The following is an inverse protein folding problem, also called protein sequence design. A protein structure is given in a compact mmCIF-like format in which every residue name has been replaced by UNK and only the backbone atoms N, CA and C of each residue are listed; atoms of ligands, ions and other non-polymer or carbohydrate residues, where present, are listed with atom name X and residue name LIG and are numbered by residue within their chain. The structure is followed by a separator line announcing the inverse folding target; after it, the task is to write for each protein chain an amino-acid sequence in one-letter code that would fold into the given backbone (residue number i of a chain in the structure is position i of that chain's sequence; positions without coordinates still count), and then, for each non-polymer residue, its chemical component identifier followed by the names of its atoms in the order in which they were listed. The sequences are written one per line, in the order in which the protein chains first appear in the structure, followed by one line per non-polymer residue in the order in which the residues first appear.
data_IF_266079516010
#
_entry.id   IF_266079516010
#
_cell.length_a   1.000
_cell.length_b   1.000
_cell.length_c   1.000
_cell.angle_alpha   90.00
_cell.angle_beta   90.00
_cell.angle_gamma   90.00
#
_symmetry.space_group_name_H-M   'P 1'
#
loop_
_entity.id
_entity.type
_entity.pdbx_description
1 polymer ?
#
# COMPACT_ATOMS: atom_id res chain seq x y z
N UNK A 1 18.52 -0.91 1.56
CA UNK A 1 17.14 -1.82 1.99
C UNK A 1 16.78 -2.43 0.58
N UNK A 2 16.41 -3.80 1.13
CA UNK A 2 15.87 -4.76 -0.12
C UNK A 2 14.17 -4.24 0.36
N UNK A 3 13.65 -4.33 -1.16
CA UNK A 3 12.05 -3.69 -0.58
C UNK A 3 11.22 -4.54 -1.79
N UNK A 4 10.45 -5.43 -1.42
CA UNK A 4 9.34 -6.06 -2.45
C UNK A 4 7.81 -4.94 -2.56
N UNK A 5 7.48 -4.78 -3.39
CA UNK A 5 6.38 -3.78 -3.87
C UNK A 5 5.58 -4.64 -4.23
N UNK A 6 4.26 -4.96 -3.76
CA UNK A 6 2.86 -5.02 -4.26
C UNK A 6 2.19 -3.84 -4.97
N UNK A 7 1.64 -3.61 -6.30
CA UNK A 7 0.47 -2.70 -6.78
C UNK A 7 1.55 -1.69 -7.08
N UNK A 8 2.61 -1.14 -7.70
CA UNK A 8 3.75 -0.51 -8.09
C UNK A 8 3.95 -0.36 -9.39
N UNK A 9 2.83 -0.64 -10.27
CA UNK A 9 2.79 -0.27 -11.50
C UNK A 9 2.09 1.09 -11.55
N UNK A 10 1.70 1.70 -11.01
CA UNK A 10 1.32 3.03 -10.93
C UNK A 10 0.97 3.69 -9.38
N UNK A 11 0.12 4.92 -9.48
CA UNK A 11 -0.13 5.71 -8.37
C UNK A 11 0.81 5.35 -7.40
N UNK A 12 0.36 5.37 -6.04
CA UNK A 12 1.43 5.22 -4.76
C UNK A 12 1.98 4.63 -4.85
N UNK A 13 2.12 2.58 -5.20
CA UNK A 13 3.10 2.12 -5.42
C UNK A 13 4.26 2.53 -6.15
N UNK A 14 4.56 3.03 -7.45
CA UNK A 14 5.05 3.81 -8.17
C UNK A 14 5.63 4.86 -7.77
N UNK A 15 5.05 5.87 -7.22
CA UNK A 15 5.90 7.17 -6.15
C UNK A 15 6.61 6.18 -5.50
N UNK A 16 6.09 5.62 -4.35
CA UNK A 16 7.23 4.98 -3.75
C UNK A 16 8.19 4.36 -4.17
N UNK A 17 7.77 3.53 -5.37
CA UNK A 17 9.17 2.57 -5.94
C UNK A 17 10.46 3.74 -6.80
N UNK A 18 9.85 4.35 -7.55
CA UNK A 18 10.75 5.45 -7.69
C UNK A 18 11.66 6.13 -6.40
N UNK A 19 11.07 6.60 -5.84
CA UNK A 19 11.89 7.47 -4.03
C UNK A 19 12.66 6.48 -3.39
N UNK A 20 12.54 5.11 -3.13
CA UNK A 20 13.26 4.14 -3.04
C UNK A 20 14.29 4.15 -3.89
N UNK A 21 14.04 3.66 -4.69
CA UNK A 21 15.07 3.43 -6.08
C UNK A 21 16.37 4.82 -5.69
N UNK A 22 15.56 6.05 -5.98
CA UNK A 22 16.17 7.09 -5.91
C UNK A 22 17.53 7.55 -4.79
N UNK A 23 16.73 6.82 -3.66
CA UNK A 23 17.32 6.60 -1.92
C UNK A 23 18.87 5.67 -2.40
N UNK A 24 18.71 4.69 -3.29
CA UNK A 24 19.77 3.68 -3.24
C UNK A 24 19.08 2.45 -2.73
N UNK A 25 18.08 2.14 -2.58
CA UNK A 25 17.20 0.82 -2.53
C UNK A 25 17.12 -0.16 -3.56
N UNK A 26 17.25 -1.80 -3.60
CA UNK A 26 16.74 -2.53 -4.17
C UNK A 26 15.50 -2.84 -4.51
N UNK A 27 14.68 -2.77 -5.13
CA UNK A 27 13.13 -2.93 -5.26
C UNK A 27 12.74 -4.19 -6.30
N UNK A 28 12.16 -5.14 -5.91
CA UNK A 28 11.64 -6.09 -6.30
C UNK A 28 10.27 -6.02 -6.53
N UNK A 29 9.80 -5.85 -7.52
CA UNK A 29 7.79 -5.61 -7.88
C UNK A 29 7.22 -6.28 -8.28
N UNK A 30 6.34 -7.33 -7.74
CA UNK A 30 5.58 -8.42 -8.58
C UNK A 30 4.43 -7.52 -9.58
N UNK A 31 4.52 -7.67 -10.73
CA UNK A 31 3.48 -7.54 -11.68
C UNK A 31 3.06 -8.16 -12.55
N UNK A 32 1.80 -8.03 -12.90
CA UNK A 32 0.77 -8.97 -13.96
C UNK A 32 1.33 -9.01 -15.15
N UNK A 33 1.76 -7.34 -15.12
CA UNK A 33 2.14 -7.06 -17.12
C UNK A 33 3.56 -6.29 -16.40
N UNK A 34 4.79 -6.55 -16.76
CA UNK A 34 6.09 -6.09 -16.49
C UNK A 34 6.13 -5.00 -17.37
N UNK A 35 5.57 -5.13 -18.52
CA UNK A 35 6.05 -3.95 -19.82
C UNK A 35 5.77 -2.63 -19.75
N UNK A 36 5.16 -2.47 -18.34
CA UNK A 36 4.58 -1.21 -18.37
C UNK A 36 5.93 -0.58 -17.57
N UNK A 37 6.37 -0.91 -16.80
CA UNK A 37 7.56 -0.81 -15.91
C UNK A 37 9.13 -0.54 -16.85
N UNK A 38 9.13 -2.07 -18.08
CA UNK A 38 10.16 -1.79 -18.84
C UNK A 38 10.16 -0.50 -19.99
N UNK A 39 8.90 -0.12 -20.28
CA UNK A 39 8.74 0.74 -21.54
C UNK A 39 9.37 2.62 -20.27
N UNK A 40 9.02 2.49 -19.33
CA UNK A 40 9.03 3.31 -17.91
C UNK A 40 10.65 4.06 -18.61
N UNK A 41 10.81 5.02 -19.19
CA UNK A 41 12.72 5.67 -18.83
C UNK A 41 12.96 6.05 -17.85
N UNK A 42 11.78 6.92 -16.72
CA UNK A 42 12.39 6.95 -15.02
C UNK A 42 12.30 5.45 -14.56
N UNK A 43 12.56 4.12 -14.99
CA UNK A 43 12.48 3.19 -15.10
C UNK A 43 13.99 2.20 -15.09
N UNK A 44 14.32 3.01 -16.18
CA UNK A 44 15.11 2.23 -17.05
C UNK A 44 16.36 1.70 -16.08
N UNK A 45 17.03 3.32 -15.84
CA UNK A 45 18.45 2.79 -15.44
C UNK A 45 18.67 2.17 -14.44
N UNK A 46 17.33 2.21 -13.21
CA UNK A 46 17.22 1.40 -12.37
C UNK A 46 17.50 -0.09 -13.19
N UNK A 47 16.71 -0.33 -13.79
CA UNK A 47 16.60 -2.12 -14.35
C UNK A 47 17.62 -2.72 -14.89
N UNK A 48 18.20 -1.21 -15.69
CA UNK A 48 19.59 -1.92 -16.30
C UNK A 48 20.73 -2.25 -15.10
N UNK A 49 20.83 -1.53 -13.98
CA UNK A 49 22.01 -1.38 -12.83
C UNK A 49 20.93 -2.54 -12.37
N UNK A 50 20.30 -3.23 -12.08
CA UNK A 50 19.90 -4.20 -11.32
C UNK A 50 19.31 -3.90 -10.03
N UNK A 51 19.13 -2.60 -9.71
CA UNK A 51 18.29 -2.02 -8.64
C UNK A 51 16.51 -2.35 -8.64
N UNK A 52 15.80 -1.90 -9.59
CA UNK A 52 14.59 -2.35 -9.89
C UNK A 52 14.30 -4.03 -10.46
N UNK A 53 14.59 -4.75 -10.13
CA UNK A 53 13.94 -6.21 -10.39
C UNK A 53 12.61 -6.38 -10.50
N UNK A 54 12.15 -6.76 -11.68
CA UNK A 54 10.71 -7.09 -12.39
C UNK A 54 10.46 -8.72 -12.11
N UNK A 55 9.36 -8.70 -11.53
CA UNK A 55 8.70 -9.92 -11.14
C UNK A 55 7.70 -10.78 -12.32
N UNK A 56 7.17 -10.87 -12.66
CA UNK A 56 5.87 -11.50 -13.48
C UNK A 56 5.51 -12.38 -12.27
N UNK A 57 4.09 -11.79 -12.49
CA UNK A 57 3.50 -12.38 -11.45
C UNK A 57 1.92 -12.24 -10.98
N UNK A 58 1.02 -13.26 -10.17
CA UNK A 58 0.00 -12.18 -9.59
C UNK A 58 -0.20 -12.43 -8.24
N UNK A 59 -0.24 -11.24 -7.54
CA UNK A 59 -0.72 -11.70 -6.15
C UNK A 59 -1.96 -12.16 -5.49
N UNK A 60 -2.87 -13.18 -6.30
CA UNK A 60 -3.26 -14.05 -6.26
C UNK A 60 -3.20 -15.54 -6.15
N UNK A 61 -1.87 -15.64 -6.89
CA UNK A 61 -1.39 -16.90 -6.85
C UNK A 61 -0.08 -16.94 -6.28
N UNK A 62 -0.16 -17.90 -5.10
CA UNK A 62 0.45 -18.25 -4.03
C UNK A 62 2.02 -18.06 -4.49
N UNK A 63 2.40 -18.83 -5.71
CA UNK A 63 3.55 -19.54 -6.06
C UNK A 63 4.25 -18.69 -6.75
N UNK A 64 3.30 -17.40 -7.26
CA UNK A 64 4.17 -16.34 -7.98
C UNK A 64 4.62 -14.89 -6.49
N UNK A 65 3.81 -15.09 -5.75
CA UNK A 65 4.29 -14.30 -4.50
C UNK A 65 5.48 -15.07 -3.45
N UNK A 66 5.87 -16.32 -3.58
CA UNK A 66 6.72 -16.95 -3.20
C UNK A 66 8.43 -16.74 -3.85
N UNK A 67 7.72 -16.88 -5.06
CA UNK A 67 8.80 -16.30 -6.45
C UNK A 67 9.25 -15.35 -5.75
N UNK A 68 8.44 -14.13 -5.86
CA UNK A 68 8.65 -12.32 -5.46
C UNK A 68 9.59 -12.49 -4.56
N UNK A 69 8.78 -13.03 -3.07
CA UNK A 69 9.47 -12.69 -2.01
C UNK A 69 10.92 -13.93 -2.08
N UNK A 70 11.00 -14.76 -2.91
CA UNK A 70 12.72 -15.53 -3.20
C UNK A 70 13.63 -14.23 -4.16
N UNK A 71 12.78 -13.92 -4.74
CA UNK A 71 13.94 -12.60 -5.61
C UNK A 71 14.42 -11.50 -4.70
N UNK A 72 13.33 -11.27 -3.75
CA UNK A 72 13.94 -10.13 -3.38
C UNK A 72 14.47 -10.20 -1.66
N UNK A 73 14.54 -11.25 -1.79
CA UNK A 73 15.66 -12.19 -0.26
C UNK A 73 17.43 -12.69 -0.85
N UNK A 74 17.07 -12.95 -2.27
CA UNK A 74 18.27 -13.62 -2.74
C UNK A 74 19.79 -12.77 -2.72
N UNK A 75 19.68 -11.86 -3.12
CA UNK A 75 20.90 -10.55 -3.17
C UNK A 75 21.05 -9.70 -1.45
N UNK A 76 20.31 -10.01 -0.13
CA UNK A 76 20.37 -9.51 0.97
C UNK A 76 18.91 -9.78 1.97
N UNK A 77 18.94 -9.51 2.93
CA UNK A 77 17.90 -9.93 4.09
C UNK A 77 16.39 -8.96 3.35
N UNK A 78 15.68 -9.34 2.97
CA UNK A 78 13.86 -8.92 2.26
C UNK A 78 14.15 -8.12 3.90
N UNK A 79 13.89 -6.76 4.29
CA UNK A 79 13.95 -5.52 4.73
C UNK A 79 12.22 -5.14 5.16
N UNK A 80 11.60 -4.64 3.92
CA UNK A 80 10.14 -3.90 3.85
C UNK A 80 9.44 -5.15 2.65
N UNK A 81 8.42 -5.05 3.30
CA UNK A 81 7.18 -5.21 1.73
C UNK A 81 6.29 -3.69 2.10
N UNK A 82 6.08 -3.14 1.10
CA UNK A 82 4.97 -2.58 0.42
C UNK A 82 3.62 -3.10 -0.07
N UNK A 83 2.55 -2.98 -0.15
CA UNK A 83 1.54 -3.53 0.09
C UNK A 83 0.43 -2.40 -0.58
N UNK A 84 0.50 -1.90 -1.75
CA UNK A 84 -0.42 -1.01 -2.47
C UNK A 84 -1.26 -1.25 -3.39
N UNK A 85 -1.50 -2.80 -3.54
CA UNK A 85 -2.99 -3.44 -4.39
C UNK A 85 -3.91 -2.66 -3.90
N UNK A 86 -4.93 -2.45 -5.09
CA UNK A 86 -5.95 -1.99 -5.48
C UNK A 86 -6.86 -2.25 -6.43
N UNK A 87 -7.89 -2.34 -6.75
CA UNK A 87 -8.61 -2.65 -8.01
C UNK A 87 -8.39 -0.95 -8.74
N UNK A 88 -9.41 -1.62 -10.28
CA UNK A 88 -9.79 -0.32 -11.40
C UNK A 88 -11.22 -0.86 -11.02
N UNK A 89 -12.03 0.37 -10.15
CA UNK A 89 -13.18 0.37 -9.60
C UNK A 89 -13.81 0.64 -11.30
N UNK A 90 -15.15 0.20 -11.61
CA UNK A 90 -15.82 0.05 -12.22
C UNK A 90 -17.43 0.65 -11.74
N UNK A 91 -18.12 1.41 -12.19
CA UNK A 91 -19.53 1.73 -11.49
C UNK A 91 -20.48 0.61 -12.12
N UNK A 92 -21.19 1.19 -11.05
CA UNK A 92 -23.00 0.23 -10.98
C UNK A 92 -23.46 0.92 -10.63
N UNK A 93 -24.69 0.96 -11.45
CA UNK A 93 -26.28 1.53 -10.69
C UNK A 93 -26.87 1.63 -9.78
N UNK A 94 -26.52 -0.06 -9.28
CA UNK A 94 -27.10 -0.70 -8.15
C UNK A 94 -26.17 -0.92 -7.50
N UNK A 95 -24.94 -1.39 -7.03
CA UNK A 95 -24.00 -1.50 -6.11
C UNK A 95 -22.53 -0.36 -6.17
N UNK A 96 -22.97 0.99 -6.78
CA UNK A 96 -22.07 1.76 -6.38
C UNK A 96 -20.77 1.24 -7.39
N UNK A 97 -19.58 1.91 -6.25
CA UNK A 97 -18.14 1.28 -7.28
C UNK A 97 -17.98 0.18 -7.20
N UNK A 98 -17.67 -0.94 -8.32
CA UNK A 98 -17.21 -2.28 -8.06
C UNK A 98 -15.70 -2.53 -8.22
N UNK A 99 -14.95 -3.68 -7.62
CA UNK A 99 -13.49 -4.19 -7.69
C UNK A 99 -13.72 -5.49 -8.32
N UNK A 100 -13.34 -6.07 -9.92
CA UNK A 100 -13.02 -7.66 -9.31
C UNK A 100 -11.61 -7.97 -10.06
N UNK A 101 -11.72 -9.24 -8.95
CA UNK A 101 -12.28 -9.69 -7.48
C UNK A 101 -12.58 -8.68 -6.63
N UNK A 102 -13.63 -8.31 -6.21
CA UNK A 102 -14.19 -7.91 -4.91
C UNK A 102 -13.34 -7.69 -3.45
N UNK A 103 -12.31 -9.13 -3.43
CA UNK A 103 -12.30 -9.55 -2.31
C UNK A 103 -10.35 -9.54 -2.83
N UNK A 104 -10.05 -8.95 -3.50
CA UNK A 104 -8.83 -8.46 -4.31
C UNK A 104 -7.36 -8.42 -3.28
N UNK A 105 -7.42 -7.46 -2.42
CA UNK A 105 -7.15 -7.14 -1.39
C UNK A 105 -6.68 -7.73 -0.32
N UNK A 106 -7.83 -8.34 -0.03
CA UNK A 106 -8.43 -9.34 1.07
C UNK A 106 -7.55 -10.63 0.75
N UNK A 107 -7.84 -11.00 -0.21
CA UNK A 107 -6.91 -12.20 -1.05
C UNK A 107 -5.61 -12.66 -1.38
N UNK A 108 -4.97 -10.93 -1.65
CA UNK A 108 -3.71 -11.06 -1.46
C UNK A 108 -2.76 -10.36 -0.64
N UNK A 109 -3.24 -10.37 0.73
CA UNK A 109 -2.84 -10.35 1.93
C UNK A 109 -2.85 -11.38 2.58
N UNK A 110 -4.23 -12.00 2.52
CA UNK A 110 -3.81 -13.44 2.96
C UNK A 110 -2.73 -14.41 2.49
N UNK A 111 -2.32 -14.42 1.31
CA UNK A 111 -1.46 -15.31 0.56
C UNK A 111 -0.51 -14.66 1.03
N UNK A 112 0.48 -13.47 0.85
CA UNK A 112 1.29 -12.59 0.96
C UNK A 112 1.64 -13.55 2.70
N UNK A 113 0.59 -12.79 3.52
CA UNK A 113 0.89 -13.64 5.06
C UNK A 113 1.46 -15.00 4.97
N UNK A 114 0.83 -16.02 4.28
CA UNK A 114 0.64 -17.36 3.52
C UNK A 114 2.34 -17.99 3.78
N UNK A 115 2.87 -17.17 2.97
CA UNK A 115 4.28 -17.19 2.42
C UNK A 115 5.29 -16.40 3.57
N UNK A 116 4.73 -15.44 3.76
CA UNK A 116 6.05 -15.19 5.18
C UNK A 116 6.25 -15.40 6.43
N UNK A 117 4.82 -15.99 6.94
CA UNK A 117 4.49 -16.67 8.16
C UNK A 117 5.71 -18.00 8.88
N UNK A 118 5.83 -18.61 7.35
CA UNK A 118 6.41 -19.93 7.70
C UNK A 118 8.08 -19.53 7.37
N UNK A 119 8.50 -18.70 6.95
CA UNK A 119 9.61 -18.04 6.43
C UNK A 119 10.47 -17.83 7.80
N UNK A 120 12.05 -17.69 7.59
CA UNK A 120 12.63 -16.90 8.95
C UNK A 120 12.55 -15.40 8.50
N UNK A 121 12.21 -14.73 7.58
CA UNK A 121 12.52 -13.51 7.62
C UNK A 121 11.29 -12.68 8.22
N UNK A 122 11.41 -11.76 8.95
CA UNK A 122 10.24 -10.99 9.58
C UNK A 122 10.76 -9.43 8.95
N UNK A 123 10.21 -8.92 7.68
CA UNK A 123 10.46 -8.10 6.98
C UNK A 123 9.32 -6.64 7.58
N UNK A 124 9.40 -5.80 7.41
CA UNK A 124 8.69 -4.48 7.89
C UNK A 124 7.58 -4.39 6.80
N UNK A 125 6.19 -4.60 7.24
CA UNK A 125 5.07 -4.20 6.32
C UNK A 125 4.04 -3.05 6.37
N UNK A 126 4.56 -2.47 5.17
CA UNK A 126 3.77 -0.92 4.76
C UNK A 126 2.56 -1.35 4.32
N UNK A 127 1.32 -1.04 4.46
CA UNK A 127 0.21 -1.20 3.94
C UNK A 127 -1.15 -0.32 3.63
N UNK A 128 -1.28 0.21 2.24
CA UNK A 128 -2.48 1.33 2.38
C UNK A 128 -3.85 0.46 1.94
N UNK A 129 -4.67 1.50 2.78
CA UNK A 129 -6.42 1.23 2.83
C UNK A 129 -6.99 1.95 2.62
N UNK A 130 -7.82 2.59 3.34
CA UNK A 130 -8.96 3.58 3.22
C UNK A 130 -8.92 3.97 3.89
N UNK A 131 -9.66 5.62 4.08
CA UNK A 131 -10.27 6.45 5.30
C UNK A 131 -11.86 5.93 5.67
N UNK A 132 -12.41 6.09 6.96
CA UNK A 132 -13.43 5.59 6.39
C UNK A 132 -14.38 4.37 6.43
N UNK A 133 -13.36 3.39 7.23
CA UNK A 133 -13.37 1.81 6.95
C UNK A 133 -14.21 1.37 8.66
N UNK A 134 -14.71 2.47 9.35
CA UNK A 134 -15.00 1.81 10.84
C UNK A 134 -16.04 3.88 10.77
N UNK A 135 -17.01 3.11 11.72
CA UNK A 135 -18.64 3.70 12.28
C UNK A 135 -17.68 5.06 12.47
N UNK A 136 -16.33 5.34 13.25
CA UNK A 136 -16.03 6.44 13.76
C UNK A 136 -15.25 7.34 12.63
N UNK A 137 -14.30 6.74 12.24
CA UNK A 137 -13.74 7.27 10.78
C UNK A 137 -14.79 7.91 9.88
N UNK A 138 -15.68 7.30 9.83
CA UNK A 138 -16.82 7.60 9.22
C UNK A 138 -17.60 8.54 9.17
N UNK A 139 -17.87 8.80 10.79
CA UNK A 139 -18.37 10.02 11.02
C UNK A 139 -17.76 11.15 11.28
N UNK A 140 -16.27 11.00 11.10
CA UNK A 140 -15.44 12.00 10.97
C UNK A 140 -15.81 12.84 9.56
N UNK A 141 -15.92 11.99 8.66
CA UNK A 141 -15.98 12.70 7.26
C UNK A 141 -16.83 14.05 6.95
N UNK A 142 -16.71 14.64 6.08
CA UNK A 142 -17.68 15.76 5.49
C UNK A 142 -19.33 14.96 5.25
N UNK A 143 -20.40 15.55 5.60
CA UNK A 143 -21.42 15.04 5.39
C UNK A 143 -22.10 14.52 4.13
N UNK A 144 -21.32 15.15 3.06
CA UNK A 144 -22.15 15.01 1.69
C UNK A 144 -20.65 13.39 1.19
N UNK A 145 -19.94 13.48 1.88
CA UNK A 145 -18.83 12.15 1.17
C UNK A 145 -19.50 10.91 2.09
N UNK A 146 -20.24 11.22 3.72
CA UNK A 146 -21.09 10.29 4.15
C UNK A 146 -21.62 9.48 3.49
N UNK A 147 -22.76 10.00 2.60
CA UNK A 147 -23.48 9.41 1.55
C UNK A 147 -22.77 8.96 0.85
N UNK A 148 -21.52 9.60 -0.23
CA UNK A 148 -21.23 8.83 -1.27
C UNK A 148 -20.43 7.87 -0.81
N UNK A 149 -19.47 7.81 0.55
CA UNK A 149 -18.87 6.73 1.05
C UNK A 149 -19.43 5.04 0.89
N UNK A 150 -21.16 5.82 2.12
CA UNK A 150 -21.99 4.36 2.56
C UNK A 150 -21.91 3.64 1.56
N UNK A 151 -22.97 4.21 -0.28
CA UNK A 151 -23.27 3.83 -1.05
C UNK A 151 -22.72 3.06 -1.80
N UNK A 152 -21.43 4.16 -2.32
CA UNK A 152 -20.47 4.01 -4.17
C UNK A 152 -19.43 3.73 -3.09
N UNK A 153 -18.90 3.12 -1.76
CA UNK A 153 -18.09 2.93 -1.78
C UNK A 153 -17.84 1.16 -0.86
N UNK A 154 -19.14 1.31 -0.76
CA UNK A 154 -19.43 -0.05 0.17
C UNK A 154 -18.30 -1.40 0.19
N UNK A 155 -18.23 -1.54 -1.89
CA UNK A 155 -17.83 -3.04 -1.74
C UNK A 155 -16.05 -3.14 -1.88
N UNK A 156 -15.71 -1.91 -2.37
CA UNK A 156 -13.86 -1.87 -1.99
C UNK A 156 -13.63 -1.48 -0.30
N UNK A 157 -14.40 -1.00 0.15
CA UNK A 157 -14.42 -0.77 1.80
C UNK A 157 -14.11 -2.32 2.44
N UNK A 158 -15.40 -2.83 2.26
CA UNK A 158 -15.49 -3.92 2.55
C UNK A 158 -14.23 -5.10 2.53
N UNK A 159 -13.80 -4.79 1.04
CA UNK A 159 -12.17 -5.59 0.91
C UNK A 159 -10.95 -4.85 1.84
N UNK A 160 -11.05 -3.50 1.56
CA UNK A 160 -9.73 -3.02 2.86
C UNK A 160 -9.98 -3.47 4.10
N UNK A 161 -11.20 -3.47 5.09
CA UNK A 161 -11.87 -4.19 6.15
C UNK A 161 -11.33 -6.00 6.01
N UNK A 162 -11.58 -6.17 5.15
CA UNK A 162 -10.53 -7.53 4.79
C UNK A 162 -9.52 -7.85 5.02
N UNK A 163 -8.83 -6.80 4.56
CA UNK A 163 -7.18 -6.92 4.62
C UNK A 163 -6.63 -6.41 5.66
N UNK A 164 -7.51 -5.11 6.25
CA UNK A 164 -6.64 -4.96 7.67
C UNK A 164 -7.22 -6.00 8.90
N UNK A 165 -8.26 -6.77 9.10
CA UNK A 165 -8.26 -7.60 9.62
C UNK A 165 -7.71 -8.78 9.32
N UNK A 166 -7.29 -9.28 8.85
CA UNK A 166 -5.88 -10.31 8.23
C UNK A 166 -4.64 -9.52 9.06
N UNK A 167 -4.07 -8.43 8.73
CA UNK A 167 -3.30 -7.74 9.65
C UNK A 167 -3.40 -8.14 11.21
N UNK A 168 -4.40 -7.21 11.76
CA UNK A 168 -4.96 -7.73 13.12
C UNK A 168 -4.65 -9.05 13.74
N UNK A 169 -5.40 -9.92 12.61
CA UNK A 169 -5.36 -11.18 13.31
C UNK A 169 -3.72 -11.90 12.89
N UNK A 170 -2.94 -11.32 12.20
CA UNK A 170 -1.60 -11.51 12.50
C UNK A 170 -0.78 -11.05 13.34
N UNK A 171 -0.98 -10.22 14.53
CA UNK A 171 -1.03 -8.73 15.15
C UNK A 171 -0.95 -8.98 16.33
N UNK A 172 -2.28 -10.34 16.84
CA UNK A 172 -2.96 -10.57 17.93
C UNK A 172 -1.97 -11.10 18.65
N UNK A 173 -2.10 -11.01 19.83
CA UNK A 173 -1.52 -11.20 20.80
C UNK A 173 -1.24 -12.97 20.80
N UNK A 174 -1.91 -13.67 20.04
CA UNK A 174 -1.93 -15.02 19.18
C UNK A 174 -0.82 -15.27 18.08
N UNK A 175 -0.62 -13.77 17.39
CA UNK A 175 -0.53 -13.98 15.96
C UNK A 175 0.78 -13.55 16.25
N UNK A 176 1.75 -14.20 14.82
CA UNK A 176 3.06 -14.22 14.72
C UNK A 176 4.06 -13.51 14.12
N UNK A 177 3.45 -11.91 13.72
CA UNK A 177 4.13 -11.10 13.05
C UNK A 177 3.86 -9.85 14.15
N UNK A 178 4.65 -9.47 14.88
CA UNK A 178 4.85 -8.15 15.50
C UNK A 178 4.10 -6.87 15.07
N UNK A 179 3.24 -6.25 16.04
CA UNK A 179 2.66 -5.03 15.72
C UNK A 179 3.48 -3.92 15.80
N UNK A 180 4.56 -3.97 15.67
CA UNK A 180 6.00 -2.79 15.53
C UNK A 180 6.27 -3.41 14.03
N UNK A 181 5.99 -4.30 13.80
CA UNK A 181 6.70 -4.42 12.32
C UNK A 181 5.43 -3.78 11.72
N UNK A 182 4.66 -3.19 11.25
CA UNK A 182 3.42 -2.73 10.60
C UNK A 182 2.67 -1.43 10.53
N UNK A 183 2.67 -0.84 9.59
CA UNK A 183 1.86 0.35 9.58
C UNK A 183 1.00 0.25 8.19
N UNK A 184 0.14 0.91 8.57
CA UNK A 184 -1.19 0.77 8.08
C UNK A 184 -1.45 2.40 7.44
N UNK A 185 -1.30 2.91 6.14
CA UNK A 185 -1.94 3.95 5.62
C UNK A 185 -3.22 4.09 5.32
N UNK A 186 -3.78 4.70 5.35
CA UNK A 186 -5.35 5.08 4.98
C UNK A 186 -6.02 6.63 5.07
N UNK A 187 -5.28 6.85 3.43
CA UNK A 187 -5.33 8.12 2.74
C UNK A 187 -6.70 8.76 2.76
N UNK A 188 -7.19 9.69 2.48
CA UNK A 188 -8.63 9.91 1.95
C UNK A 188 -8.73 10.26 0.55
N UNK A 189 -9.47 10.80 0.20
CA UNK A 189 -10.06 10.60 -1.56
C UNK A 189 -8.72 10.60 -2.06
N UNK A 190 -8.14 9.38 -2.85
CA UNK A 190 -6.74 9.96 -3.83
C UNK A 190 -7.11 10.87 -4.86
N UNK A 191 -6.52 12.34 -5.20
CA UNK A 191 -6.30 12.57 -6.56
C UNK A 191 -5.12 12.45 -6.74
N UNK A 192 -4.96 13.15 -8.71
CA UNK A 192 -3.90 13.05 -9.28
C UNK A 192 -3.17 14.49 -9.27
N UNK A 193 -1.27 14.67 -9.41
CA UNK A 193 -1.19 15.76 -9.64
C UNK A 193 0.39 15.77 -9.18
N UNK A 194 1.41 16.88 -8.85
CA UNK A 194 2.25 17.01 -8.46
C UNK A 194 2.55 16.60 -6.79
N UNK A 195 3.19 15.83 -6.60
CA UNK A 195 3.83 16.19 -5.24
C UNK A 195 4.07 17.58 -4.26
N UNK A 196 2.78 17.90 -3.63
CA UNK A 196 3.06 19.58 -2.91
C UNK A 196 4.16 19.04 -2.07
N UNK A 197 4.06 18.11 -1.34
CA UNK A 197 5.26 18.24 -0.11
C UNK A 197 7.13 18.16 -0.70
N UNK A 198 7.01 18.06 -1.71
CA UNK A 198 8.71 18.43 -2.58
C UNK A 198 8.42 19.93 -2.42
N UNK A 199 7.50 20.60 -2.18
CA UNK A 199 7.80 21.94 -2.41
C UNK A 199 7.49 22.52 -0.74
N UNK A 200 6.69 22.18 -0.31
CA UNK A 200 5.62 22.32 1.38
C UNK A 200 5.88 21.49 2.45
N UNK A 201 6.80 21.79 2.83
CA UNK A 201 7.08 20.27 4.26
C UNK A 201 5.71 20.41 5.17
N UNK A 202 4.52 20.99 5.15
CA UNK A 202 3.98 20.96 5.70
C UNK A 202 2.54 20.58 4.97
N UNK A 203 2.59 19.89 3.62
CA UNK A 203 1.60 19.92 3.08
C UNK A 203 0.39 18.75 2.96
N UNK A 204 0.54 18.04 4.27
CA UNK A 204 -0.51 17.41 4.68
C UNK A 204 -0.41 17.16 5.91
N UNK A 205 -1.61 16.62 6.75
CA UNK A 205 -1.82 16.26 8.00
C UNK A 205 -2.09 14.34 7.83
N UNK A 206 -1.41 13.94 8.86
CA UNK A 206 -1.61 12.92 9.25
C UNK A 206 -1.95 13.00 11.05
N UNK A 207 -2.85 11.97 11.00
CA UNK A 207 -2.92 11.68 12.55
C UNK A 207 -4.02 9.96 12.85
N UNK A 208 -4.04 9.57 13.91
CA UNK A 208 -4.64 8.62 13.62
C UNK A 208 -6.15 8.60 13.73
N UNK A 209 -6.90 9.27 13.91
CA UNK A 209 -8.08 10.59 13.61
C UNK A 209 -7.84 11.49 13.21
N UNK A 210 -8.28 12.21 11.84
CA UNK A 210 -8.51 13.35 11.21
C UNK A 210 -9.84 13.62 11.40
N UNK A 211 -10.29 15.06 11.59
CA UNK A 211 -11.85 15.43 11.06
C UNK A 211 -11.38 16.15 9.55
N UNK A 212 -12.67 16.18 8.99
CA UNK A 212 -12.59 16.98 7.81
C UNK A 212 -12.03 16.66 6.51
N UNK A 213 -11.37 15.53 6.47
CA UNK A 213 -10.95 14.71 5.27
C UNK A 213 -11.52 14.78 4.17
N UNK A 214 -10.79 15.68 3.21
CA UNK A 214 -11.28 15.69 1.31
C UNK A 214 -10.70 14.63 0.85
N UNK A 215 -9.43 15.12 0.34
CA UNK A 215 -8.54 14.76 -0.34
C UNK A 215 -6.72 15.00 -0.41
N UNK A 216 -6.29 13.82 -0.89
CA UNK A 216 -4.84 14.14 -0.54
C UNK A 216 -4.26 13.39 -1.81
N UNK A 217 -2.93 13.32 -2.80
CA UNK A 217 -2.44 13.15 -4.06
C UNK A 217 -1.98 12.12 -3.63
N UNK A 218 -2.35 11.04 -4.79
CA UNK A 218 -0.97 9.56 -4.74
C UNK A 218 0.04 9.89 -4.40
N UNK A 219 0.55 11.00 -5.15
CA UNK A 219 2.00 11.67 -4.61
C UNK A 219 2.67 11.99 -3.33
N UNK A 220 1.71 12.97 -2.78
CA UNK A 220 1.58 13.29 -1.62
C UNK A 220 1.68 11.72 -0.45
N UNK A 221 0.99 11.05 -0.67
CA UNK A 221 0.85 9.17 -0.01
C UNK A 221 2.49 8.96 0.55
N UNK A 222 2.87 8.82 -1.47
CA UNK A 222 4.07 8.07 -1.64
C UNK A 222 5.52 8.72 -0.80
N UNK A 223 5.15 10.11 -0.78
CA UNK A 223 6.12 11.15 -0.12
C UNK A 223 5.95 11.18 1.10
N UNK A 224 4.63 10.84 1.90
CA UNK A 224 4.85 10.34 3.28
C UNK A 224 5.50 9.24 3.96
N UNK A 225 4.94 8.10 2.66
CA UNK A 225 5.80 6.82 3.36
C UNK A 225 7.40 6.65 3.11
N UNK A 226 7.80 7.51 2.22
CA UNK A 226 9.52 7.34 2.19
C UNK A 226 10.06 8.30 2.86
N UNK A 227 9.41 9.55 3.31
CA UNK A 227 10.37 10.66 3.78
C UNK A 227 9.82 11.12 5.42
N UNK A 228 8.69 10.23 5.65
CA UNK A 228 8.40 10.22 6.28
C UNK A 228 8.25 9.20 7.53
N UNK A 229 7.58 7.72 7.24
CA UNK A 229 7.52 6.78 8.11
C UNK A 229 8.90 5.79 8.20
N UNK A 230 9.14 5.44 6.45
CA UNK A 230 10.17 4.96 6.50
C UNK A 230 11.51 5.91 7.20
N UNK A 231 11.60 6.80 7.27
CA UNK A 231 12.80 7.69 7.75
C UNK A 231 12.86 7.46 9.81
N UNK A 232 11.46 7.39 10.28
CA UNK A 232 11.18 7.16 11.94
C UNK A 232 10.14 6.18 11.44
N UNK A 233 10.46 4.98 11.79
CA UNK A 233 10.36 3.80 11.64
C UNK A 233 9.11 4.05 12.97
N UNK A 234 9.98 4.05 14.04
CA UNK A 234 9.20 3.92 15.70
C UNK A 234 8.44 4.19 16.05
N UNK A 235 8.51 5.79 15.14
CA UNK A 235 6.81 7.24 15.75
C UNK A 235 6.13 6.44 15.27
N UNK A 236 6.02 5.59 14.13
CA UNK A 236 4.98 4.69 12.92
C UNK A 236 4.63 3.76 13.40
N UNK A 237 5.07 3.05 13.77
CA UNK A 237 4.93 1.35 13.51
C UNK A 237 3.49 1.25 14.90
N UNK A 238 2.75 0.59 14.26
CA UNK A 238 1.83 -0.46 15.28
C UNK A 238 0.93 -0.05 15.03
N UNK A 239 0.36 1.10 14.08
CA UNK A 239 -0.68 1.78 14.02
C UNK A 239 -1.64 2.40 12.10
N UNK A 240 -2.44 2.27 12.87
CA UNK A 240 -3.06 3.13 11.37
C UNK A 240 -3.36 4.38 11.60
N UNK A 241 -2.63 5.10 10.24
CA UNK A 241 -2.67 6.39 9.94
C UNK A 241 -3.57 7.22 8.88
N UNK A 242 -4.30 8.20 9.07
CA UNK A 242 -4.63 9.22 8.23
C UNK A 242 -4.06 10.01 7.54
N UNK A 243 -3.82 10.21 6.18
CA UNK A 243 -3.72 11.16 5.87
C UNK A 243 -4.39 11.87 4.97
N UNK A 244 -4.69 13.22 4.76
CA UNK A 244 -5.15 14.23 4.39
C UNK A 244 -4.50 15.56 4.16
N UNK A 245 -4.74 16.62 3.24
CA UNK A 245 -4.68 17.79 3.36
C UNK A 245 -5.54 18.70 4.67
#
# INVERSE_FOLDING_TARGET
MHVLLFGASRNIGYFVAQRLLAKGNTCTLLLRKPDAMESDPSMKDYIQNGSAKLVRGDALVREDVQKAVDVANADGKLELIFFGIGGDPTFSLTKGFVITPADITTRSMSILLSVIQPSNIRPRLVTITSNGLDDRAHSLLPWPLKIFYSWLLRIPHEDKIGLENNIKQATSSEGWLDLKNTVIVRPALLTDGECVANTQPDAYRVEEELKGTWTVSRADVGHFLVEKVLEDWDKWAGKAWVIAY
#
